data_IF_221901308537
#
_entry.id   IF_221901308537
#
_cell.length_a   1.000
_cell.length_b   1.000
_cell.length_c   1.000
_cell.angle_alpha   90.00
_cell.angle_beta   90.00
_cell.angle_gamma   90.00
#
_symmetry.space_group_name_H-M   'P 1'
#
loop_
_entity.id
_entity.type
_entity.pdbx_description
1 polymer ?
#
# COMPACT_ATOMS: atom_id res chain seq x y z
N UNK A 1 44.43 37.21 -48.41
CA UNK A 1 43.34 37.08 -47.43
C UNK A 1 41.93 37.05 -48.34
N UNK A 2 41.41 35.86 -48.83
CA UNK A 2 39.97 35.57 -48.03
C UNK A 2 39.04 36.61 -47.60
N UNK A 3 37.98 36.94 -48.22
CA UNK A 3 36.79 35.98 -48.50
C UNK A 3 35.38 36.29 -49.40
N UNK A 4 34.73 36.00 -50.57
CA UNK A 4 33.80 36.09 -50.75
C UNK A 4 32.62 35.43 -50.41
N UNK A 5 31.84 36.17 -49.86
CA UNK A 5 30.32 35.02 -49.87
C UNK A 5 29.13 36.27 -49.38
N UNK A 6 28.28 36.36 -50.64
CA UNK A 6 26.73 36.96 -50.71
C UNK A 6 25.68 36.18 -49.75
N UNK A 7 25.39 36.20 -49.24
CA UNK A 7 24.18 35.44 -48.58
C UNK A 7 23.19 35.56 -49.24
N UNK A 8 22.61 34.22 -49.59
CA UNK A 8 21.05 33.58 -50.25
C UNK A 8 19.76 34.50 -50.17
N UNK A 9 19.25 35.05 -51.04
CA UNK A 9 18.15 35.39 -51.17
C UNK A 9 17.37 34.51 -52.03
N UNK A 10 15.95 34.34 -51.68
CA UNK A 10 15.01 33.25 -51.41
C UNK A 10 14.20 33.51 -53.30
N UNK A 11 14.16 31.97 -53.97
CA UNK A 11 13.35 32.44 -55.14
C UNK A 11 12.80 30.89 -55.32
N UNK A 12 11.79 30.84 -54.44
CA UNK A 12 10.67 29.54 -54.51
C UNK A 12 10.03 29.30 -56.00
N UNK A 13 10.60 28.36 -56.66
CA UNK A 13 9.82 28.05 -57.93
C UNK A 13 8.87 26.44 -57.51
N UNK A 14 7.83 26.74 -57.40
CA UNK A 14 7.03 25.34 -57.11
C UNK A 14 7.00 24.94 -58.73
N UNK A 15 7.61 23.96 -59.07
CA UNK A 15 6.97 22.60 -59.97
C UNK A 15 6.04 21.92 -59.63
N UNK A 16 5.02 22.03 -60.00
CA UNK A 16 3.77 21.14 -59.43
C UNK A 16 3.96 20.34 -60.61
N UNK A 17 4.65 19.33 -60.29
CA UNK A 17 4.49 17.68 -61.29
C UNK A 17 3.09 17.32 -60.71
N UNK A 18 2.81 17.39 -61.67
CA UNK A 18 1.03 16.44 -61.67
C UNK A 18 1.44 14.81 -62.09
N UNK A 19 1.71 13.66 -61.18
CA UNK A 19 1.91 12.55 -60.28
C UNK A 19 0.47 12.22 -60.90
N UNK A 20 0.21 12.00 -62.26
CA UNK A 20 -1.10 10.56 -62.71
C UNK A 20 -1.12 9.75 -62.17
N UNK A 21 -1.96 9.74 -60.73
CA UNK A 21 -1.95 8.55 -59.89
C UNK A 21 -3.02 7.21 -60.95
N UNK A 22 -1.96 6.76 -61.14
CA UNK A 22 -2.84 5.11 -61.66
C UNK A 22 -3.89 4.42 -60.50
N UNK A 23 -4.78 5.11 -60.51
CA UNK A 23 -6.08 4.04 -59.56
C UNK A 23 -5.55 2.45 -59.92
N UNK A 24 -5.06 1.71 -58.56
CA UNK A 24 -5.01 0.29 -58.81
C UNK A 24 -6.14 -0.03 -59.03
N UNK A 25 -6.15 -1.08 -60.13
CA UNK A 25 -7.45 -2.06 -60.42
C UNK A 25 -7.61 -2.31 -58.87
N UNK A 26 -9.00 -2.31 -58.51
CA UNK A 26 -9.67 -2.83 -57.43
C UNK A 26 -9.85 -4.51 -57.90
N UNK A 27 -8.81 -4.91 -57.58
CA UNK A 27 -8.85 -6.28 -57.03
C UNK A 27 -10.26 -6.84 -55.47
N UNK A 28 -11.62 -7.07 -56.26
CA UNK A 28 -11.76 -7.71 -55.33
C UNK A 28 -11.28 -8.53 -54.28
N UNK A 29 -10.61 -8.19 -53.29
CA UNK A 29 -10.19 -9.59 -52.56
C UNK A 29 -11.26 -9.19 -51.17
N UNK A 30 -12.01 -10.15 -51.66
CA UNK A 30 -13.22 -10.79 -50.52
C UNK A 30 -12.45 -11.40 -49.33
N UNK A 31 -13.43 -10.73 -48.30
CA UNK A 31 -12.68 -10.86 -47.28
C UNK A 31 -12.43 -12.01 -46.40
N UNK A 32 -11.27 -12.32 -45.83
CA UNK A 32 -10.75 -13.41 -45.07
C UNK A 32 -11.52 -13.61 -43.54
N UNK A 33 -12.08 -14.58 -43.36
CA UNK A 33 -12.04 -14.81 -41.96
C UNK A 33 -11.78 -15.68 -41.09
N UNK A 34 -12.36 -16.02 -39.52
CA UNK A 34 -12.19 -17.28 -38.93
C UNK A 34 -13.54 -17.99 -38.64
N UNK A 35 -13.76 -19.08 -38.19
CA UNK A 35 -14.32 -19.70 -37.42
C UNK A 35 -14.68 -19.18 -36.80
N UNK A 36 -16.65 -19.12 -36.52
CA UNK A 36 -17.36 -18.26 -35.11
C UNK A 36 -16.93 -16.89 -35.09
N UNK A 37 -16.13 -16.26 -36.32
CA UNK A 37 -15.95 -14.61 -35.93
C UNK A 37 -16.94 -14.42 -36.84
N UNK A 38 -17.60 -12.91 -36.68
CA UNK A 38 -18.63 -12.13 -37.71
C UNK A 38 -17.87 -11.16 -38.65
N UNK A 39 -18.12 -11.64 -39.65
CA UNK A 39 -17.15 -10.68 -40.70
C UNK A 39 -18.34 -9.68 -41.35
N UNK A 40 -17.90 -8.76 -41.99
CA UNK A 40 -18.60 -8.02 -42.89
C UNK A 40 -18.29 -7.99 -44.57
N UNK A 41 -19.60 -7.35 -45.19
CA UNK A 41 -19.45 -7.12 -47.02
C UNK A 41 -20.49 -6.34 -47.00
N UNK A 42 -19.97 -5.30 -47.68
CA UNK A 42 -20.85 -4.22 -48.22
C UNK A 42 -20.90 -4.38 -50.18
N UNK A 43 -21.98 -4.99 -49.94
CA UNK A 43 -22.50 -5.32 -51.67
C UNK A 43 -23.34 -3.93 -52.27
N UNK A 44 -23.02 -3.42 -53.46
CA UNK A 44 -23.78 -2.42 -53.95
C UNK A 44 -24.14 -2.88 -55.00
N UNK A 45 -25.77 -2.43 -54.96
CA UNK A 45 -26.52 -3.52 -56.15
C UNK A 45 -27.75 -2.66 -56.29
N UNK A 46 -27.79 -2.76 -58.02
CA UNK A 46 -28.91 -1.97 -58.40
C UNK A 46 -29.77 -2.42 -59.47
N UNK A 47 -29.81 -3.75 -59.04
CA UNK A 47 -31.04 -4.95 -59.64
C UNK A 47 -32.37 -4.84 -58.39
N UNK A 48 -32.95 -6.35 -58.45
CA UNK A 48 -34.28 -6.41 -57.96
C UNK A 48 -33.49 -6.33 -56.08
N UNK A 49 -34.64 -6.27 -55.30
CA UNK A 49 -34.00 -6.14 -53.71
C UNK A 49 -33.94 -7.64 -53.36
N UNK A 50 -32.76 -7.29 -52.69
CA UNK A 50 -32.50 -8.84 -51.93
C UNK A 50 -32.41 -9.07 -50.70
N UNK A 51 -32.66 -10.67 -50.62
CA UNK A 51 -33.56 -10.81 -49.42
C UNK A 51 -32.78 -12.15 -49.10
N UNK A 52 -32.60 -12.90 -47.53
CA UNK A 52 -31.58 -14.28 -47.55
C UNK A 52 -32.50 -15.03 -47.60
N UNK A 53 -31.90 -16.02 -47.98
CA UNK A 53 -33.02 -17.40 -48.38
C UNK A 53 -32.94 -17.81 -47.14
N UNK A 54 -33.80 -19.05 -46.85
CA UNK A 54 -33.99 -19.59 -45.53
C UNK A 54 -32.80 -20.56 -45.35
N UNK A 55 -32.11 -20.88 -44.45
CA UNK A 55 -31.15 -21.64 -44.09
C UNK A 55 -31.47 -23.03 -43.90
N UNK A 56 -30.77 -23.42 -44.20
CA UNK A 56 -30.82 -24.88 -43.83
C UNK A 56 -29.86 -25.04 -42.32
N UNK A 57 -30.81 -26.44 -41.54
CA UNK A 57 -30.04 -26.90 -40.40
C UNK A 57 -28.56 -27.35 -41.12
N UNK A 58 -27.84 -27.19 -39.83
CA UNK A 58 -26.30 -27.23 -40.57
C UNK A 58 -25.65 -26.54 -41.52
N UNK A 59 -26.32 -25.72 -41.69
CA UNK A 59 -25.76 -24.68 -42.90
C UNK A 59 -24.28 -24.08 -42.27
N UNK A 60 -23.23 -25.18 -43.42
CA UNK A 60 -21.52 -24.19 -42.76
C UNK A 60 -21.39 -22.81 -42.72
N UNK A 61 -22.25 -21.75 -43.11
CA UNK A 61 -21.95 -20.58 -43.23
C UNK A 61 -23.78 -20.04 -42.50
N UNK A 62 -23.74 -18.52 -41.60
CA UNK A 62 -24.99 -17.78 -41.86
C UNK A 62 -24.70 -16.45 -42.16
N UNK A 63 -26.03 -16.04 -43.01
CA UNK A 63 -25.86 -14.82 -43.31
C UNK A 63 -26.84 -13.87 -43.21
N UNK A 64 -26.86 -13.08 -42.88
CA UNK A 64 -28.08 -11.77 -42.26
C UNK A 64 -27.64 -10.41 -43.25
N UNK A 65 -28.38 -9.64 -43.53
CA UNK A 65 -28.80 -8.37 -43.97
C UNK A 65 -28.67 -7.47 -42.53
N UNK A 66 -27.72 -6.76 -41.98
CA UNK A 66 -27.70 -5.72 -40.89
C UNK A 66 -28.32 -4.57 -41.45
N UNK A 67 -28.20 -4.15 -42.65
CA UNK A 67 -28.40 -3.10 -43.13
C UNK A 67 -28.67 -2.65 -44.44
N UNK A 68 -29.47 -1.41 -45.09
CA UNK A 68 -29.49 -1.53 -46.24
C UNK A 68 -29.63 0.22 -46.40
N UNK A 69 -28.55 0.42 -46.95
CA UNK A 69 -28.62 2.12 -47.81
C UNK A 69 -28.83 2.80 -48.86
N UNK A 70 -29.71 3.35 -49.14
CA UNK A 70 -30.07 3.81 -50.27
C UNK A 70 -29.60 4.80 -51.09
N UNK A 71 -29.53 4.64 -52.09
CA UNK A 71 -28.43 4.98 -53.29
C UNK A 71 -28.69 6.84 -52.82
N UNK A 72 -27.67 7.88 -52.73
CA UNK A 72 -27.90 8.65 -52.53
C UNK A 72 -28.38 10.04 -54.08
N UNK A 73 -29.05 10.45 -53.71
CA UNK A 73 -29.46 11.83 -54.72
C UNK A 73 -28.53 12.42 -55.36
N UNK A 74 -28.34 11.17 -56.95
CA UNK A 74 -27.09 11.74 -58.12
C UNK A 74 -26.39 10.45 -57.98
N UNK A 75 -26.50 10.04 -59.22
CA UNK A 75 -26.14 8.48 -60.47
C UNK A 75 -26.99 6.99 -59.39
N UNK A 76 -26.88 7.05 -60.31
CA UNK A 76 -27.23 5.15 -59.99
C UNK A 76 -28.51 4.66 -59.26
N UNK A 77 -29.37 4.07 -59.40
CA UNK A 77 -30.52 3.27 -58.62
C UNK A 77 -30.17 2.17 -57.76
N UNK A 78 -28.46 2.45 -56.73
CA UNK A 78 -27.70 1.34 -56.39
C UNK A 78 -27.81 1.66 -55.16
N UNK A 79 -28.15 0.58 -53.94
CA UNK A 79 -28.46 0.31 -53.10
C UNK A 79 -27.24 -0.47 -52.48
N UNK A 80 -26.63 0.02 -51.40
CA UNK A 80 -25.69 -0.88 -50.43
C UNK A 80 -26.29 -1.53 -49.27
N UNK A 81 -26.27 -2.92 -49.21
CA UNK A 81 -26.10 -3.98 -48.65
C UNK A 81 -25.22 -3.75 -47.65
N UNK A 82 -25.37 -3.93 -46.40
CA UNK A 82 -24.73 -4.36 -45.43
C UNK A 82 -24.69 -6.06 -44.93
N UNK A 83 -23.94 -6.80 -45.83
CA UNK A 83 -23.68 -8.36 -45.43
C UNK A 83 -22.88 -8.37 -44.41
N UNK A 84 -23.71 -9.37 -43.03
CA UNK A 84 -22.83 -9.86 -42.22
C UNK A 84 -23.18 -11.16 -42.14
N UNK A 85 -21.88 -12.19 -41.85
CA UNK A 85 -22.05 -13.62 -41.73
C UNK A 85 -20.75 -13.87 -40.98
N UNK A 86 -21.47 -15.40 -40.70
CA UNK A 86 -20.27 -16.24 -39.60
C UNK A 86 -20.52 -17.63 -39.78
N UNK A 87 -18.98 -17.83 -40.24
CA UNK A 87 -18.66 -19.14 -40.83
C UNK A 87 -18.48 -20.13 -39.47
N UNK A 88 -18.97 -21.66 -39.72
CA UNK A 88 -19.56 -22.45 -38.77
C UNK A 88 -18.09 -23.43 -38.57
N UNK A 89 -17.93 -23.91 -40.11
CA UNK A 89 -16.75 -24.57 -40.89
C UNK A 89 -15.67 -23.93 -41.46
N UNK A 90 -14.44 -24.11 -41.48
CA UNK A 90 -13.42 -23.85 -41.95
C UNK A 90 -13.84 -24.06 -43.81
N UNK A 91 -12.62 -23.22 -44.64
CA UNK A 91 -12.92 -23.50 -46.04
C UNK A 91 -13.42 -22.12 -46.91
N UNK A 92 -13.88 -22.64 -48.31
CA UNK A 92 -14.29 -21.41 -49.59
C UNK A 92 -15.87 -21.56 -49.19
N UNK A 93 -16.25 -20.38 -49.21
CA UNK A 93 -17.82 -20.35 -49.46
C UNK A 93 -18.80 -19.18 -49.76
N UNK A 94 -19.44 -19.53 -50.93
CA UNK A 94 -20.19 -18.60 -51.21
C UNK A 94 -21.32 -18.32 -51.08
N UNK A 95 -21.51 -16.97 -50.50
CA UNK A 95 -22.72 -16.21 -50.28
C UNK A 95 -23.90 -16.14 -51.02
N UNK A 96 -23.19 -15.91 -52.03
CA UNK A 96 -24.65 -15.22 -53.28
C UNK A 96 -25.65 -17.02 -53.37
N UNK A 97 -25.19 -17.97 -53.15
CA UNK A 97 -26.44 -19.25 -52.91
C UNK A 97 -27.15 -19.11 -51.58
N UNK A 98 -26.70 -18.25 -50.59
CA UNK A 98 -27.35 -17.45 -49.80
C UNK A 98 -28.49 -16.75 -49.51
N UNK A 99 -28.51 -15.72 -51.05
CA UNK A 99 -29.34 -14.24 -51.31
C UNK A 99 -30.26 -15.25 -52.55
N UNK A 100 -31.19 -14.45 -52.01
CA UNK A 100 -32.77 -14.52 -53.14
C UNK A 100 -33.52 -13.06 -53.60
N UNK A 101 -34.30 -13.24 -54.60
CA UNK A 101 -35.04 -12.28 -54.75
C UNK A 101 -36.06 -12.50 -54.37
N UNK A 102 -37.07 -11.78 -53.46
CA UNK A 102 -38.20 -11.96 -53.01
C UNK A 102 -38.50 -13.32 -52.56
N UNK A 103 -40.15 -13.88 -53.04
CA UNK A 103 -40.55 -15.17 -52.33
C UNK A 103 -40.28 -15.78 -53.64
N UNK A 104 -38.91 -16.23 -53.70
CA UNK A 104 -38.62 -17.80 -54.23
C UNK A 104 -37.03 -17.95 -55.47
N UNK A 105 -37.21 -16.43 -55.97
CA UNK A 105 -35.91 -16.46 -57.03
C UNK A 105 -35.27 -16.68 -56.13
N UNK A 106 -34.01 -17.52 -57.06
CA UNK A 106 -32.46 -17.78 -56.71
C UNK A 106 -31.50 -16.13 -56.91
N UNK A 107 -30.86 -15.78 -56.29
CA UNK A 107 -29.99 -14.56 -57.04
C UNK A 107 -29.34 -15.06 -57.98
N UNK A 108 -29.48 -15.82 -58.90
CA UNK A 108 -28.73 -16.16 -59.86
C UNK A 108 -27.94 -15.05 -59.97
N UNK A 109 -28.20 -13.60 -60.64
CA UNK A 109 -27.51 -12.38 -61.09
C UNK A 109 -25.91 -11.71 -60.23
N UNK A 110 -26.21 -12.37 -59.16
CA UNK A 110 -25.15 -11.71 -58.58
C UNK A 110 -23.52 -12.13 -58.33
N UNK A 111 -22.48 -11.66 -58.79
CA UNK A 111 -21.38 -12.28 -59.11
C UNK A 111 -20.90 -13.32 -57.58
N UNK A 112 -20.35 -13.66 -57.91
CA UNK A 112 -19.83 -15.18 -57.12
C UNK A 112 -19.05 -14.62 -55.50
N UNK A 113 -19.63 -14.57 -54.47
CA UNK A 113 -19.33 -13.97 -53.61
C UNK A 113 -18.60 -15.18 -52.48
N UNK A 114 -17.08 -15.39 -52.83
CA UNK A 114 -16.17 -16.48 -52.29
C UNK A 114 -15.92 -15.64 -51.16
N UNK A 115 -16.23 -16.35 -49.97
CA UNK A 115 -15.52 -16.01 -48.73
C UNK A 115 -14.15 -17.13 -48.17
N UNK A 116 -12.93 -16.49 -47.81
CA UNK A 116 -12.00 -17.84 -47.16
C UNK A 116 -11.94 -17.68 -45.91
N UNK A 117 -12.43 -19.13 -45.07
CA UNK A 117 -12.78 -19.02 -43.75
C UNK A 117 -11.57 -19.84 -43.36
N UNK A 118 -10.41 -19.89 -42.45
CA UNK A 118 -9.68 -19.70 -41.79
C UNK A 118 -9.55 -20.79 -40.20
N UNK A 119 -9.29 -21.69 -39.91
CA UNK A 119 -9.45 -22.18 -38.16
C UNK A 119 -8.24 -21.36 -37.87
N UNK A 120 -8.21 -20.87 -36.67
CA UNK A 120 -7.39 -20.17 -35.92
C UNK A 120 -6.92 -21.32 -34.92
N UNK A 121 -7.59 -22.55 -34.69
CA UNK A 121 -6.52 -23.55 -34.13
C UNK A 121 -6.06 -24.76 -34.97
N UNK A 122 -5.18 -25.13 -34.82
CA UNK A 122 -4.18 -26.12 -35.62
C UNK A 122 -5.44 -27.31 -35.55
N UNK A 123 -5.03 -28.18 -36.51
CA UNK A 123 -5.93 -29.16 -37.29
C UNK A 123 -5.96 -30.61 -36.38
N UNK A 124 -4.60 -29.97 -35.45
CA UNK A 124 -4.53 -30.97 -33.92
C UNK A 124 -4.90 -30.37 -32.38
N UNK A 125 -5.30 -29.69 -32.53
CA UNK A 125 -5.98 -29.17 -31.15
C UNK A 125 -7.66 -29.82 -31.09
N UNK A 126 -7.67 -30.26 -29.42
CA UNK A 126 -8.27 -31.29 -28.97
C UNK A 126 -9.52 -30.11 -28.03
N UNK A 127 -9.48 -28.71 -28.46
CA UNK A 127 -10.22 -27.60 -28.05
C UNK A 127 -10.16 -27.66 -26.12
N UNK A 128 -8.97 -27.96 -25.80
CA UNK A 128 -8.13 -27.92 -24.44
C UNK A 128 -7.92 -26.42 -24.33
N UNK A 129 -8.35 -25.70 -22.56
CA UNK A 129 -7.98 -24.48 -22.45
C UNK A 129 -7.08 -24.23 -21.88
N UNK A 130 -6.42 -24.09 -22.99
CA UNK A 130 -4.45 -23.43 -22.22
C UNK A 130 -5.04 -22.64 -20.85
N UNK A 131 -4.25 -23.23 -19.93
CA UNK A 131 -4.41 -22.32 -18.72
C UNK A 131 -3.45 -21.24 -18.63
N UNK A 132 -4.15 -20.77 -18.41
CA UNK A 132 -2.90 -18.94 -18.49
C UNK A 132 -2.84 -18.84 -17.45
N UNK A 133 -1.05 -18.40 -17.33
CA UNK A 133 -0.13 -18.52 -16.07
C UNK A 133 -0.93 -17.88 -15.40
N UNK A 134 -1.00 -18.08 -13.96
CA UNK A 134 -1.26 -17.17 -13.06
C UNK A 134 -0.53 -16.25 -12.75
N UNK A 135 -0.92 -14.98 -12.31
CA UNK A 135 -0.28 -14.11 -11.63
C UNK A 135 1.35 -13.93 -11.02
N UNK A 136 1.52 -15.27 -10.25
CA UNK A 136 2.43 -15.50 -9.96
C UNK A 136 3.64 -16.79 -10.40
N UNK A 137 2.97 -16.89 -11.90
CA UNK A 137 3.88 -18.04 -13.04
C UNK A 137 5.30 -17.39 -12.93
N UNK A 138 6.29 -17.73 -12.81
CA UNK A 138 7.62 -16.86 -12.81
C UNK A 138 7.93 -17.64 -14.94
N UNK A 139 8.00 -15.96 -15.68
CA UNK A 139 8.64 -15.90 -16.50
C UNK A 139 9.49 -16.43 -16.50
N UNK A 140 10.43 -17.33 -16.00
CA UNK A 140 11.87 -17.68 -16.17
C UNK A 140 11.54 -19.15 -15.24
N UNK A 141 11.60 -20.33 -16.14
CA UNK A 141 11.76 -21.64 -16.23
C UNK A 141 12.94 -22.15 -15.06
N UNK A 142 12.13 -21.96 -14.04
CA UNK A 142 13.22 -22.09 -12.68
C UNK A 142 13.62 -23.71 -12.34
N UNK A 143 14.83 -24.41 -12.29
CA UNK A 143 14.65 -25.65 -12.41
C UNK A 143 14.00 -25.95 -10.76
N UNK A 144 13.76 -27.00 -10.50
CA UNK A 144 12.98 -27.85 -9.36
C UNK A 144 13.72 -27.15 -8.25
N UNK A 145 14.99 -27.21 -8.38
CA UNK A 145 15.94 -27.04 -6.80
C UNK A 145 16.17 -25.56 -6.54
N UNK A 146 15.33 -24.63 -7.35
CA UNK A 146 15.55 -23.47 -6.93
C UNK A 146 14.61 -22.96 -5.76
N UNK A 147 13.44 -23.65 -5.45
CA UNK A 147 12.70 -23.26 -4.61
C UNK A 147 13.44 -23.81 -2.82
N UNK A 148 13.87 -25.01 -3.27
CA UNK A 148 14.55 -25.70 -1.75
C UNK A 148 15.97 -25.01 -1.74
N UNK A 149 16.93 -24.76 -2.42
CA UNK A 149 17.86 -23.54 -2.19
C UNK A 149 17.80 -22.11 -1.59
N UNK A 150 16.41 -21.71 -1.57
CA UNK A 150 15.66 -20.52 -1.41
C UNK A 150 15.88 -20.69 -0.06
N UNK A 151 14.54 -21.78 0.04
CA UNK A 151 14.47 -22.03 1.73
C UNK A 151 15.22 -22.27 2.57
N UNK A 152 16.30 -23.41 1.76
CA UNK A 152 17.59 -24.05 2.99
C UNK A 152 18.91 -22.10 2.92
N UNK A 153 18.69 -21.66 1.94
CA UNK A 153 19.53 -20.40 1.97
C UNK A 153 18.66 -19.09 3.35
N UNK A 154 17.61 -19.37 3.55
CA UNK A 154 16.33 -18.58 4.02
C UNK A 154 17.04 -18.97 5.80
N UNK A 155 17.17 -20.28 5.87
CA UNK A 155 16.83 -21.45 7.36
C UNK A 155 18.49 -21.08 7.46
N UNK A 156 19.84 -21.12 6.58
CA UNK A 156 20.77 -21.16 6.86
C UNK A 156 21.56 -19.89 7.31
N UNK A 157 21.13 -18.70 6.58
CA UNK A 157 21.39 -17.88 6.94
C UNK A 157 21.70 -16.96 8.04
N UNK A 158 20.06 -16.64 8.61
CA UNK A 158 20.33 -16.27 10.29
C UNK A 158 20.61 -17.42 11.36
N UNK A 159 20.57 -18.59 11.39
CA UNK A 159 21.54 -19.46 12.33
C UNK A 159 23.13 -19.49 11.73
N UNK A 160 23.26 -18.80 10.40
CA UNK A 160 25.18 -18.80 10.65
C UNK A 160 25.71 -17.57 10.97
N UNK A 161 24.56 -16.77 11.31
CA UNK A 161 24.67 -14.96 11.57
C UNK A 161 24.32 -15.15 13.14
N UNK A 162 23.38 -16.44 13.40
CA UNK A 162 23.29 -16.44 15.10
C UNK A 162 24.39 -16.88 15.73
N UNK A 163 24.62 -17.62 15.05
CA UNK A 163 25.93 -18.87 15.72
C UNK A 163 27.43 -17.67 15.50
N UNK A 164 27.08 -17.05 14.50
CA UNK A 164 28.77 -15.82 14.23
C UNK A 164 28.98 -14.93 15.16
N UNK A 165 27.49 -14.27 15.82
CA UNK A 165 27.15 -13.30 17.31
C UNK A 165 27.47 -13.99 18.05
N UNK A 166 27.20 -15.27 17.93
CA UNK A 166 27.39 -15.50 19.45
C UNK A 166 28.90 -16.01 19.47
N UNK A 167 29.72 -16.54 18.66
CA UNK A 167 30.76 -16.85 18.97
C UNK A 167 31.82 -15.65 19.51
N UNK A 168 30.96 -14.10 18.38
CA UNK A 168 32.40 -13.11 18.83
C UNK A 168 31.64 -12.47 19.85
N UNK A 169 30.39 -12.61 20.48
CA UNK A 169 29.92 -12.04 22.00
C UNK A 169 31.29 -12.93 22.88
N UNK A 170 31.97 -11.57 23.35
CA UNK A 170 32.88 -11.61 24.55
C UNK A 170 31.72 -11.92 26.03
N UNK A 171 31.80 -12.89 27.05
CA UNK A 171 31.00 -12.98 27.97
C UNK A 171 30.50 -11.36 28.48
N UNK A 172 29.22 -10.94 29.09
CA UNK A 172 28.90 -9.77 29.91
C UNK A 172 29.69 -9.59 30.79
N UNK A 173 29.95 -8.71 31.37
CA UNK A 173 30.80 -8.47 32.59
C UNK A 173 29.98 -8.88 33.99
N UNK A 174 30.10 -9.10 34.99
CA UNK A 174 29.23 -9.41 35.75
C UNK A 174 28.32 -8.56 36.55
N UNK A 175 26.75 -8.80 36.29
CA UNK A 175 25.98 -7.71 36.55
C UNK A 175 26.47 -6.54 38.10
N UNK A 176 26.31 -5.43 38.14
CA UNK A 176 26.99 -4.28 38.95
C UNK A 176 25.66 -5.26 40.41
N UNK A 177 26.12 -4.84 41.69
CA UNK A 177 25.01 -5.35 42.69
C UNK A 177 23.72 -4.04 42.36
N UNK A 178 22.70 -4.92 42.80
CA UNK A 178 21.42 -4.21 42.58
C UNK A 178 21.78 -2.79 43.57
N UNK A 179 21.70 -1.37 43.45
CA UNK A 179 21.97 -0.05 44.17
C UNK A 179 20.92 -0.53 44.99
N UNK A 180 21.07 -0.11 46.79
CA UNK A 180 20.31 -0.04 47.63
C UNK A 180 18.96 0.83 47.46
N UNK A 181 18.17 0.52 48.11
CA UNK A 181 17.07 0.98 47.69
C UNK A 181 16.96 2.51 47.94
N UNK A 182 16.48 3.62 47.47
CA UNK A 182 16.37 5.01 48.45
C UNK A 182 15.89 5.44 49.81
N UNK A 183 16.95 6.30 50.64
CA UNK A 183 16.91 5.97 52.07
C UNK A 183 15.65 7.02 52.60
N UNK A 184 15.30 7.40 53.07
CA UNK A 184 13.93 8.43 53.80
C UNK A 184 14.43 9.55 53.98
N UNK A 185 16.10 9.79 54.03
CA UNK A 185 17.04 10.81 53.76
C UNK A 185 16.81 11.80 52.37
N UNK A 186 17.01 10.61 51.71
CA UNK A 186 17.18 11.01 50.08
C UNK A 186 16.09 11.73 49.33
N UNK A 187 14.71 11.16 50.12
CA UNK A 187 13.80 11.51 49.98
C UNK A 187 12.99 12.92 49.93
N UNK A 188 13.92 13.42 51.59
CA UNK A 188 13.65 14.93 51.86
C UNK A 188 14.61 15.41 51.57
N UNK A 189 15.85 15.01 51.40
CA UNK A 189 16.93 15.91 51.12
C UNK A 189 16.55 17.06 50.02
N UNK A 190 15.86 16.88 48.70
CA UNK A 190 15.27 17.63 47.56
C UNK A 190 14.21 18.94 48.28
N UNK A 191 13.57 18.57 49.20
CA UNK A 191 12.19 19.21 49.87
C UNK A 191 12.84 20.19 50.90
N UNK A 192 14.05 19.93 51.48
CA UNK A 192 14.46 20.49 52.55
C UNK A 192 15.43 21.60 51.72
N UNK A 193 16.40 21.33 50.71
CA UNK A 193 16.95 22.17 50.15
C UNK A 193 16.00 23.19 49.07
N UNK A 194 14.57 22.79 48.60
CA UNK A 194 13.52 23.70 47.94
C UNK A 194 13.53 24.78 49.29
N UNK A 195 13.15 23.96 50.24
CA UNK A 195 12.78 25.23 51.52
C UNK A 195 13.76 26.42 51.96
N UNK A 196 15.11 25.14 51.86
CA UNK A 196 16.59 26.65 51.95
C UNK A 196 16.16 27.81 50.98
N UNK A 197 15.78 27.65 49.76
CA UNK A 197 15.84 28.38 48.45
C UNK A 197 14.87 29.45 48.87
N UNK A 198 13.89 28.76 49.65
CA UNK A 198 12.56 29.66 50.03
C UNK A 198 11.80 28.89 48.57
N UNK A 199 11.88 28.23 47.85
CA UNK A 199 10.86 27.83 46.62
C UNK A 199 10.19 26.52 47.07
N UNK A 200 9.94 26.42 48.56
CA UNK A 200 8.92 25.24 48.86
C UNK A 200 7.50 25.88 48.60
N UNK A 201 6.77 25.07 47.67
CA UNK A 201 4.94 25.07 47.62
C UNK A 201 4.39 24.48 48.09
N UNK A 202 2.98 24.76 48.66
CA UNK A 202 2.07 24.14 49.79
C UNK A 202 2.17 22.63 49.43
N UNK A 203 1.74 21.99 47.82
CA UNK A 203 1.93 20.78 47.79
C UNK A 203 3.23 19.83 48.18
N UNK A 204 4.61 20.41 48.10
CA UNK A 204 5.76 19.80 48.62
C UNK A 204 5.70 20.32 50.18
N UNK A 205 5.66 21.24 50.74
CA UNK A 205 5.34 21.00 52.28
C UNK A 205 4.27 20.20 52.76
N UNK A 206 3.45 19.67 52.17
CA UNK A 206 2.29 18.76 52.22
C UNK A 206 2.85 17.12 52.23
N UNK A 207 3.77 17.85 51.25
CA UNK A 207 4.39 16.04 51.30
C UNK A 207 5.51 16.02 52.18
N UNK A 208 5.81 16.78 52.76
CA UNK A 208 7.12 16.41 53.65
C UNK A 208 6.37 15.95 55.02
N UNK A 209 5.30 16.90 55.10
CA UNK A 209 4.71 16.76 56.44
C UNK A 209 4.16 15.05 56.68
N UNK A 210 3.75 14.56 55.28
CA UNK A 210 3.16 13.36 55.11
C UNK A 210 4.32 12.19 55.75
N UNK A 211 5.04 12.40 55.43
CA UNK A 211 6.34 11.75 54.88
C UNK A 211 6.94 11.51 56.41
N UNK A 212 7.01 12.85 57.18
CA UNK A 212 7.50 12.94 58.72
C UNK A 212 6.47 12.10 59.38
N UNK A 213 5.17 12.26 59.23
CA UNK A 213 4.18 11.59 59.88
C UNK A 213 3.89 10.10 59.58
N UNK A 214 4.59 9.74 58.39
CA UNK A 214 4.48 8.04 58.08
C UNK A 214 5.62 7.65 59.04
N UNK A 215 6.94 7.93 58.94
CA UNK A 215 7.63 7.84 59.31
C UNK A 215 7.96 7.20 60.99
N UNK A 216 7.15 8.93 61.56
CA UNK A 216 7.23 8.81 63.25
C UNK A 216 5.60 7.59 63.59
N UNK A 217 4.75 7.87 62.94
CA UNK A 217 3.67 6.86 63.43
C UNK A 217 3.55 5.63 64.23
N UNK A 218 4.34 5.14 64.27
CA UNK A 218 4.58 3.98 65.13
C UNK A 218 5.12 4.08 66.20
N UNK A 219 6.49 4.92 65.81
CA UNK A 219 6.89 5.63 67.83
C UNK A 219 6.38 6.32 68.54
N UNK A 220 5.48 7.33 67.31
CA UNK A 220 5.19 8.34 68.35
C UNK A 220 3.26 8.13 68.82
N UNK A 221 2.78 6.84 68.52
CA UNK A 221 1.53 6.37 68.21
C UNK A 221 0.73 7.61 67.29
N UNK A 222 0.92 7.95 66.22
CA UNK A 222 0.16 9.11 66.02
C UNK A 222 -1.07 8.56 65.23
N UNK A 223 -1.27 7.46 64.73
CA UNK A 223 -2.13 7.05 64.01
C UNK A 223 -3.58 6.70 64.88
N UNK A 224 -3.31 7.18 65.98
CA UNK A 224 -4.91 7.94 66.67
C UNK A 224 -5.02 8.95 66.69
N UNK A 225 -4.99 9.85 66.21
CA UNK A 225 -4.40 11.15 65.92
C UNK A 225 -5.00 11.82 64.47
N UNK A 226 -5.88 13.02 64.80
CA UNK A 226 -6.51 13.73 63.39
C UNK A 226 -4.79 14.26 63.03
N UNK A 227 -5.10 14.51 61.68
CA UNK A 227 -3.66 15.13 61.39
C UNK A 227 -3.03 16.15 61.74
N UNK A 228 -3.61 17.43 62.10
CA UNK A 228 -3.32 18.31 62.81
C UNK A 228 -2.70 18.24 64.31
N UNK A 229 -3.48 17.57 65.24
CA UNK A 229 -2.99 16.84 66.52
C UNK A 229 -1.71 16.17 66.19
N UNK A 230 -1.75 15.68 64.73
CA UNK A 230 -0.30 14.89 64.49
C UNK A 230 0.89 15.44 64.55
N UNK A 231 0.71 16.59 63.33
CA UNK A 231 1.75 17.30 62.93
C UNK A 231 2.18 18.24 64.59
N UNK A 232 0.63 18.47 65.91
CA UNK A 232 1.33 19.17 66.58
C UNK A 232 2.30 18.44 67.89
N UNK A 233 1.66 17.31 67.96
CA UNK A 233 2.82 16.00 68.10
C UNK A 233 3.95 16.02 68.00
N UNK A 234 4.27 16.31 66.63
CA UNK A 234 5.34 15.70 66.35
C UNK A 234 6.01 17.21 66.29
N UNK A 235 5.43 18.39 66.48
CA UNK A 235 6.50 19.99 66.49
C UNK A 235 7.17 19.24 67.86
N UNK A 236 6.20 18.88 69.21
CA UNK A 236 6.67 19.13 70.30
C UNK A 236 7.67 17.52 70.98
N UNK A 237 7.97 16.61 70.20
CA UNK A 237 8.64 15.89 70.11
C UNK A 237 10.17 16.22 70.15
N UNK A 238 11.30 15.78 71.18
CA UNK A 238 12.92 16.48 71.06
C UNK A 238 13.30 15.90 70.10
N UNK A 239 13.04 15.26 69.40
CA UNK A 239 13.93 15.02 67.94
C UNK A 239 13.39 14.47 67.12
N UNK A 240 11.71 14.47 66.91
CA UNK A 240 11.12 14.72 65.32
C UNK A 240 10.92 16.24 65.29
N UNK A 241 10.76 17.17 65.96
CA UNK A 241 10.23 18.15 65.89
C UNK A 241 11.67 19.26 65.43
N UNK A 242 12.43 18.56 65.07
CA UNK A 242 13.77 19.20 65.35
C UNK A 242 14.25 19.82 63.50
N UNK A 243 14.05 18.71 62.74
CA UNK A 243 13.86 19.17 61.08
C UNK A 243 12.40 19.95 60.99
N UNK A 244 11.37 19.63 61.47
CA UNK A 244 10.06 20.48 61.00
C UNK A 244 10.17 22.27 61.59
N UNK A 245 10.55 22.18 62.82
CA UNK A 245 10.69 23.54 63.23
C UNK A 245 12.01 24.28 62.81
N UNK A 246 13.31 23.58 62.13
CA UNK A 246 14.72 24.12 61.63
C UNK A 246 14.16 24.56 60.23
N UNK A 247 13.34 23.55 59.24
CA UNK A 247 12.58 24.20 58.20
C UNK A 247 12.10 25.22 58.66
N UNK A 248 10.96 25.41 59.45
CA UNK A 248 9.94 26.48 59.47
C UNK A 248 10.82 27.66 59.68
N UNK A 249 11.65 27.95 60.46
CA UNK A 249 12.61 28.66 60.88
C UNK A 249 13.28 29.25 59.62
N UNK A 250 13.69 28.27 58.81
CA UNK A 250 14.19 28.82 57.37
C UNK A 250 13.47 29.29 56.41
N UNK A 251 12.46 29.01 56.32
CA UNK A 251 11.58 29.52 55.60
C UNK A 251 10.79 30.79 56.23
N UNK A 252 10.79 30.73 57.47
CA UNK A 252 10.33 32.56 58.02
C UNK A 252 11.48 33.60 58.02
N UNK A 253 12.60 32.71 57.85
CA UNK A 253 13.81 33.66 57.93
C UNK A 253 14.08 34.56 56.81
N UNK A 254 13.67 34.11 55.79
CA UNK A 254 14.45 34.52 54.15
C UNK A 254 15.73 34.59 54.14
N UNK A 255 15.97 34.80 52.93
CA UNK A 255 17.30 34.20 51.82
C UNK A 255 18.74 34.56 52.66
N UNK A 256 18.94 34.95 53.61
CA UNK A 256 20.22 35.40 54.13
C UNK A 256 21.17 34.88 54.90
N UNK A 257 20.95 33.32 55.38
CA UNK A 257 21.15 32.71 56.17
C UNK A 257 21.53 31.17 55.18
N UNK A 258 23.10 31.24 54.47
CA UNK A 258 24.18 30.29 53.86
C UNK A 258 23.94 29.00 54.89
N UNK A 259 23.30 27.72 54.62
CA UNK A 259 23.45 26.89 55.74
C UNK A 259 24.33 25.71 55.04
N UNK A 260 25.42 25.32 55.92
CA UNK A 260 26.20 24.81 55.49
C UNK A 260 26.01 23.53 54.89
N UNK A 261 26.52 22.28 53.45
CA UNK A 261 26.28 21.59 53.50
C UNK A 261 26.11 20.12 54.69
N UNK A 262 26.78 20.12 55.45
CA UNK A 262 27.43 19.65 56.50
C UNK A 262 26.41 19.76 58.03
N UNK A 263 25.64 21.15 57.94
CA UNK A 263 24.35 21.21 58.91
C UNK A 263 23.04 20.28 58.46
N UNK A 264 23.14 20.26 57.07
CA UNK A 264 21.96 19.55 56.37
C UNK A 264 22.38 18.18 56.76
N UNK A 265 23.42 17.76 56.39
CA UNK A 265 23.84 16.18 56.66
C UNK A 265 23.58 16.14 58.14
N UNK A 266 24.16 16.87 58.96
CA UNK A 266 24.00 16.56 60.77
C UNK A 266 21.87 16.31 60.93
N UNK A 267 21.50 17.59 60.03
CA UNK A 267 19.82 17.20 60.40
C UNK A 267 19.14 16.03 59.89
N UNK A 268 20.15 15.70 58.74
CA UNK A 268 18.83 14.02 57.75
C UNK A 268 19.60 13.21 58.13
N UNK A 269 20.78 12.62 58.60
CA UNK A 269 21.59 11.58 59.75
C UNK A 269 20.00 10.98 60.06
N UNK A 270 19.01 11.04 60.89
CA UNK A 270 18.55 10.38 61.70
C UNK A 270 17.28 9.51 60.60
N UNK A 271 17.40 10.10 59.66
CA UNK A 271 16.45 9.41 58.34
C UNK A 271 16.78 8.71 57.39
N UNK A 272 18.59 8.52 57.44
CA UNK A 272 19.29 7.82 56.47
C UNK A 272 19.18 6.24 56.83
N UNK A 273 17.74 5.48 57.40
CA UNK A 273 17.30 4.71 57.39
C UNK A 273 16.77 4.09 55.98
N UNK A 274 17.28 2.79 55.37
CA UNK A 274 16.59 2.16 54.09
C UNK A 274 15.06 2.12 54.34
N UNK A 275 14.25 2.44 53.53
CA UNK A 275 12.78 2.28 53.47
C UNK A 275 12.62 0.53 53.57
N UNK A 276 11.57 -0.12 54.10
CA UNK A 276 11.86 -1.35 54.23
C UNK A 276 10.59 -1.53 53.09
N UNK A 277 11.37 -2.59 52.14
CA UNK A 277 10.51 -3.17 51.32
C UNK A 277 8.75 -3.81 51.45
N UNK A 278 8.43 -3.65 52.57
CA UNK A 278 7.01 -4.01 53.04
C UNK A 278 6.35 -3.52 53.31
N UNK A 279 5.36 -3.48 52.55
CA UNK A 279 3.96 -3.13 51.83
C UNK A 279 3.13 -4.51 51.43
N UNK A 280 3.53 -5.59 52.45
CA UNK A 280 2.97 -7.04 52.51
C UNK A 280 0.72 -6.56 51.81
N UNK A 281 0.65 -6.50 50.68
CA UNK A 281 -0.47 -6.15 50.73
C UNK A 281 -1.76 -7.18 51.87
N UNK A 282 -2.06 -6.37 52.85
CA UNK A 282 -2.72 -7.37 54.01
C UNK A 282 -4.25 -7.17 53.40
N UNK A 283 -5.08 -8.93 53.14
CA UNK A 283 -6.07 -9.10 52.43
C UNK A 283 -7.06 -8.43 53.80
#
# INVERSE_FOLDING_TARGET
MRSVLPLLLIASCLLTVTCLQANPLQTDEYPAGTVGIEGQILLKWAGRPIEVAPIPDGSPVLIRIASITPAGEGEGQEQTYDLRWIAMLPGEHDLASLLRHGEGDAASQLPALIISVSSLLKDDHEGDLNQIPGPISPILGFPEWVPWAVAIGWMLLPLLILTLIRWLRKAPPPEPEPAPPPTLAELLRPLVIAALAGELDDAQKATMERILLAHWRVDLDLGSYRHGEGIQKLRAHPEAGILLVTVEQWLHSGRDDAVSEKQLEDLLAPYATPIPDTIEEGS
#
